data_IF_894024133553
#
_entry.id   IF_894024133553
#
_cell.length_a   1.000
_cell.length_b   1.000
_cell.length_c   1.000
_cell.angle_alpha   90.00
_cell.angle_beta   90.00
_cell.angle_gamma   90.00
#
_symmetry.space_group_name_H-M   'P 1'
#
loop_
_entity.id
_entity.type
_entity.pdbx_description
1 polymer ?
#
# COMPACT_ATOMS: atom_id res chain seq x y z
N UNK A 1 25.28 0.60 24.67
CA UNK A 1 25.62 2.15 23.70
C UNK A 1 23.92 2.26 23.62
N UNK A 2 23.94 4.08 24.34
CA UNK A 2 22.90 4.64 24.27
C UNK A 2 22.44 5.28 23.27
N UNK A 3 20.96 5.33 23.15
CA UNK A 3 20.49 5.60 21.37
C UNK A 3 21.50 7.21 21.32
N UNK A 4 21.41 7.73 20.04
CA UNK A 4 22.54 9.22 20.05
C UNK A 4 21.24 10.10 20.71
N UNK A 5 21.62 11.01 21.36
CA UNK A 5 20.06 12.14 21.38
C UNK A 5 19.76 12.40 19.96
N UNK A 6 18.03 12.57 20.43
CA UNK A 6 17.39 12.91 19.27
C UNK A 6 17.29 14.29 18.56
N UNK A 7 17.51 15.26 17.01
CA UNK A 7 17.33 16.25 17.19
C UNK A 7 16.21 17.38 17.71
N UNK A 8 16.82 17.90 18.05
CA UNK A 8 16.09 19.17 19.04
C UNK A 8 14.96 19.64 17.97
N UNK A 9 14.16 19.38 18.12
CA UNK A 9 12.74 20.61 17.59
C UNK A 9 11.36 19.87 17.99
N UNK A 10 10.80 20.42 19.18
CA UNK A 10 9.62 20.48 19.51
C UNK A 10 8.53 21.04 18.41
N UNK A 11 8.33 19.94 17.66
CA UNK A 11 7.47 20.51 16.27
C UNK A 11 5.57 20.40 17.28
N UNK A 12 5.31 21.45 17.40
CA UNK A 12 3.83 21.21 18.14
C UNK A 12 2.71 20.75 17.28
N UNK A 13 1.72 19.99 18.24
CA UNK A 13 0.80 19.51 17.68
C UNK A 13 0.45 20.56 16.42
N UNK A 14 0.40 21.42 15.75
CA UNK A 14 0.06 22.39 15.07
C UNK A 14 0.54 22.02 13.73
N UNK A 15 2.44 21.67 13.89
CA UNK A 15 3.04 21.55 12.66
C UNK A 15 2.75 20.17 11.84
N UNK A 16 2.25 19.41 12.89
CA UNK A 16 1.43 17.92 12.10
C UNK A 16 0.27 17.73 11.23
N UNK A 17 -0.36 18.81 12.39
CA UNK A 17 -1.91 19.17 11.56
C UNK A 17 -1.36 19.61 10.32
N UNK A 18 -0.80 20.52 9.98
CA UNK A 18 -0.22 21.48 8.34
C UNK A 18 0.06 20.17 7.63
N UNK A 19 1.25 19.10 8.16
CA UNK A 19 1.71 18.45 6.95
C UNK A 19 1.01 17.64 7.00
N UNK A 20 -0.16 16.98 7.44
CA UNK A 20 -1.36 16.20 6.94
C UNK A 20 -2.29 17.01 6.05
N UNK A 21 -2.75 18.27 6.47
CA UNK A 21 -3.46 18.85 5.38
C UNK A 21 -2.54 19.20 4.04
N UNK A 22 -1.52 19.55 4.10
CA UNK A 22 -0.65 19.24 3.10
C UNK A 22 -0.92 18.29 1.57
N UNK A 23 -0.59 17.09 2.79
CA UNK A 23 -0.67 15.92 1.95
C UNK A 23 -1.72 15.43 1.84
N UNK A 24 -2.71 15.77 2.59
CA UNK A 24 -4.33 15.85 1.75
C UNK A 24 -4.24 16.73 0.24
N UNK A 25 -4.06 17.83 0.49
CA UNK A 25 -4.06 18.83 -0.64
C UNK A 25 -3.24 18.17 -1.94
N UNK A 26 -2.09 17.41 -1.53
CA UNK A 26 -1.15 17.06 -2.77
C UNK A 26 -1.94 15.97 -3.58
N UNK A 27 -2.81 15.07 -2.42
CA UNK A 27 -3.23 13.81 -2.99
C UNK A 27 -4.58 14.42 -3.45
N UNK A 28 -5.43 15.52 -3.61
CA UNK A 28 -5.85 15.87 -4.64
C UNK A 28 -5.51 17.18 -5.93
N UNK A 29 -4.14 17.11 -5.74
CA UNK A 29 -3.02 18.28 -6.84
C UNK A 29 -3.88 17.52 -8.22
N UNK A 30 -3.21 16.23 -7.99
CA UNK A 30 -3.62 15.35 -9.64
C UNK A 30 -4.87 15.22 -10.67
N UNK A 31 -6.15 15.93 -9.67
CA UNK A 31 -7.35 16.08 -10.18
C UNK A 31 -7.71 17.41 -11.13
N UNK A 32 -8.03 16.68 -12.84
CA UNK A 32 -8.23 17.56 -13.10
C UNK A 32 -10.04 17.35 -13.46
N UNK A 33 -10.74 17.90 -14.53
CA UNK A 33 -12.13 17.94 -14.70
C UNK A 33 -12.21 16.19 -15.48
N UNK A 34 -11.41 15.59 -16.07
CA UNK A 34 -11.37 14.76 -17.01
C UNK A 34 -11.39 12.77 -15.64
N UNK A 35 -10.12 13.35 -14.65
CA UNK A 35 -10.19 12.13 -13.57
C UNK A 35 -11.26 12.49 -12.68
N UNK A 36 -11.90 13.70 -12.35
CA UNK A 36 -13.21 14.18 -11.78
C UNK A 36 -14.35 13.38 -12.28
N UNK A 37 -14.42 13.35 -13.65
CA UNK A 37 -15.35 12.50 -14.46
C UNK A 37 -15.64 11.07 -14.05
N UNK A 38 -14.24 10.52 -14.46
CA UNK A 38 -13.73 9.48 -14.26
C UNK A 38 -14.07 8.83 -12.97
N UNK A 39 -13.95 9.43 -12.53
CA UNK A 39 -13.98 9.17 -10.55
C UNK A 39 -15.93 8.81 -10.27
N UNK A 40 -16.56 9.88 -10.65
CA UNK A 40 -18.17 9.71 -10.67
C UNK A 40 -18.16 8.84 -11.15
N UNK A 41 -17.69 8.43 -12.62
CA UNK A 41 -18.11 7.19 -13.19
C UNK A 41 -18.08 5.55 -12.52
N UNK A 42 -16.75 5.85 -11.76
CA UNK A 42 -16.56 4.30 -10.85
C UNK A 42 -17.28 4.78 -9.98
N UNK A 43 -17.45 5.52 -9.26
CA UNK A 43 -18.67 5.90 -8.09
C UNK A 43 -19.84 5.23 -8.64
N UNK A 44 -20.61 5.82 -9.47
CA UNK A 44 -21.92 5.35 -9.91
C UNK A 44 -21.84 3.76 -10.14
N UNK A 45 -20.91 3.84 -10.86
CA UNK A 45 -20.77 1.84 -11.30
C UNK A 45 -20.49 0.55 -9.92
N UNK A 46 -19.78 1.85 -9.05
CA UNK A 46 -19.79 0.58 -7.91
C UNK A 46 -21.16 0.57 -6.94
N UNK A 47 -21.92 2.13 -7.03
CA UNK A 47 -22.91 2.01 -6.29
C UNK A 47 -24.48 1.22 -7.21
N UNK A 48 -24.44 1.05 -8.62
CA UNK A 48 -25.09 -0.02 -9.16
C UNK A 48 -24.85 -1.52 -8.81
N UNK A 49 -23.65 -1.79 -8.77
CA UNK A 49 -23.23 -2.92 -8.62
C UNK A 49 -23.70 -3.42 -6.97
N UNK A 50 -23.05 -2.70 -6.23
CA UNK A 50 -23.90 -2.64 -4.22
C UNK A 50 -25.48 -2.30 -3.87
N UNK A 51 -26.13 -2.13 -5.39
CA UNK A 51 -27.46 -2.36 -5.19
C UNK A 51 -27.97 -3.36 -5.99
N UNK A 52 -27.85 -3.57 -6.86
CA UNK A 52 -27.78 -5.07 -7.53
C UNK A 52 -27.61 -6.42 -6.80
N UNK A 53 -26.78 -6.85 -6.17
CA UNK A 53 -26.30 -7.55 -5.33
C UNK A 53 -27.22 -7.85 -4.07
N UNK A 54 -28.25 -6.86 -3.95
CA UNK A 54 -28.99 -7.20 -3.10
C UNK A 54 -30.79 -7.55 -3.44
N UNK A 55 -30.52 -7.25 -4.97
CA UNK A 55 -32.08 -8.02 -5.42
C UNK A 55 -31.90 -9.27 -6.11
N UNK A 56 -32.25 -10.34 -5.19
CA UNK A 56 -32.57 -11.80 -5.51
C UNK A 56 -32.57 -11.88 -7.21
N UNK A 57 -31.15 -12.25 -8.35
CA UNK A 57 -30.87 -13.21 -8.89
C UNK A 57 -31.42 -12.31 -10.41
N UNK A 58 -31.57 -11.17 -10.10
CA UNK A 58 -31.76 -10.48 -11.36
C UNK A 58 -29.58 -10.18 -11.57
N UNK A 59 -29.11 -10.23 -12.57
CA UNK A 59 -28.01 -9.87 -13.06
C UNK A 59 -28.38 -8.31 -13.57
N UNK A 60 -28.23 -7.52 -12.13
CA UNK A 60 -28.41 -6.06 -12.78
C UNK A 60 -26.50 -6.23 -13.30
N UNK A 61 -26.57 -6.46 -14.69
CA UNK A 61 -24.72 -6.64 -15.28
C UNK A 61 -24.51 -5.20 -14.62
N UNK A 62 -23.41 -5.19 -14.56
CA UNK A 62 -22.26 -4.42 -14.39
C UNK A 62 -21.98 -3.60 -15.56
N UNK A 63 -23.27 -2.97 -16.24
CA UNK A 63 -22.81 -1.74 -17.57
C UNK A 63 -21.43 -2.08 -17.56
N UNK A 64 -21.03 -2.36 -18.55
CA UNK A 64 -19.69 -2.16 -18.96
C UNK A 64 -19.14 -0.74 -18.98
N UNK A 65 -18.35 -0.67 -17.34
CA UNK A 65 -17.82 0.66 -16.62
C UNK A 65 -16.95 1.38 -17.58
N UNK A 66 -17.40 2.30 -18.67
CA UNK A 66 -16.90 3.40 -19.21
C UNK A 66 -15.27 3.80 -17.92
N UNK A 67 -15.88 3.85 -17.42
CA UNK A 67 -14.03 4.24 -16.41
C UNK A 67 -13.12 3.36 -16.07
N UNK A 68 -11.77 4.52 -15.63
CA UNK A 68 -10.12 3.67 -15.76
C UNK A 68 -10.44 3.41 -14.24
N UNK A 69 -9.51 2.74 -13.81
CA UNK A 69 -8.60 2.91 -11.88
C UNK A 69 -8.48 4.06 -11.56
N UNK A 70 -8.80 4.81 -10.81
CA UNK A 70 -7.81 6.05 -10.02
C UNK A 70 -6.42 5.59 -9.29
N UNK A 71 -6.40 4.59 -9.07
CA UNK A 71 -5.09 4.10 -8.36
C UNK A 71 -4.53 2.98 -9.13
N UNK A 72 -3.14 3.05 -9.43
CA UNK A 72 -1.96 1.47 -9.56
C UNK A 72 -1.22 1.26 -8.65
N UNK A 73 -1.19 0.35 -8.55
CA UNK A 73 -0.29 -0.50 -7.79
C UNK A 73 0.77 -1.31 -8.51
N UNK A 74 2.19 -0.46 -8.48
CA UNK A 74 3.08 -1.40 -9.52
C UNK A 74 3.94 -1.92 -8.56
N UNK A 75 5.13 -2.85 -8.63
CA UNK A 75 5.62 -4.11 -8.04
C UNK A 75 7.01 -3.22 -8.45
N UNK A 76 7.97 -2.85 -7.63
CA UNK A 76 8.98 -2.59 -8.23
C UNK A 76 10.14 -3.90 -8.30
N UNK A 77 9.83 -4.80 -7.58
CA UNK A 77 10.61 -5.10 -6.72
C UNK A 77 10.02 -7.32 -6.47
N UNK A 78 10.01 -8.13 -6.69
CA UNK A 78 10.05 -9.29 -5.22
C UNK A 78 11.03 -9.79 -4.67
N UNK A 79 12.14 -9.42 -4.62
CA UNK A 79 12.84 -9.18 -3.71
C UNK A 79 12.83 -8.52 -2.65
N UNK A 80 13.58 -8.79 -1.36
CA UNK A 80 13.73 -8.30 0.42
C UNK A 80 14.54 -8.84 0.75
N UNK A 81 15.31 -7.73 1.52
CA UNK A 81 16.40 -8.40 2.55
C UNK A 81 15.98 -8.97 3.94
N UNK A 82 14.36 -8.75 3.91
CA UNK A 82 14.01 -9.21 5.02
C UNK A 82 13.42 -10.00 5.27
N UNK A 83 12.92 -10.85 6.13
CA UNK A 83 12.97 -12.41 6.04
C UNK A 83 11.16 -12.45 7.44
N UNK A 84 10.35 -11.23 6.99
CA UNK A 84 9.17 -11.09 8.16
C UNK A 84 8.32 -11.91 7.78
N UNK A 85 7.91 -13.03 8.70
CA UNK A 85 6.64 -14.32 9.03
C UNK A 85 5.30 -13.33 8.30
N UNK A 86 4.58 -13.93 8.13
CA UNK A 86 3.51 -13.74 6.91
C UNK A 86 3.61 -12.95 5.78
N UNK A 87 4.21 -12.40 5.29
CA UNK A 87 5.22 -11.89 4.21
C UNK A 87 5.44 -12.83 3.27
N UNK A 88 5.36 -12.87 2.00
CA UNK A 88 5.43 -14.02 0.84
C UNK A 88 7.14 -13.87 0.64
N UNK A 89 7.71 -12.25 0.33
CA UNK A 89 8.88 -11.97 0.21
C UNK A 89 9.28 -12.68 1.19
N UNK A 90 9.28 -12.25 2.42
CA UNK A 90 10.14 -12.68 3.43
C UNK A 90 10.53 -14.07 3.59
N UNK A 91 9.21 -14.71 3.45
CA UNK A 91 9.28 -16.04 3.15
C UNK A 91 9.80 -16.84 1.99
N UNK A 92 10.35 -15.79 1.17
CA UNK A 92 10.59 -16.66 -0.22
C UNK A 92 9.29 -17.73 -0.92
N UNK A 93 8.38 -17.39 -0.39
CA UNK A 93 6.61 -18.47 -0.98
C UNK A 93 6.65 -18.41 -2.34
N UNK A 94 6.55 -17.43 -3.40
CA UNK A 94 6.13 -17.21 -4.24
C UNK A 94 6.14 -18.17 -4.70
N UNK A 95 5.40 -18.72 -5.70
CA UNK A 95 4.92 -19.83 -6.90
C UNK A 95 5.09 -18.86 -7.98
N UNK A 96 4.81 -17.84 -8.18
CA UNK A 96 5.03 -17.15 -9.78
C UNK A 96 6.71 -16.38 -9.85
N UNK A 97 6.99 -16.08 -11.23
CA UNK A 97 8.54 -15.52 -11.39
C UNK A 97 8.85 -14.42 -10.37
N UNK A 98 9.89 -14.41 -10.01
CA UNK A 98 10.31 -13.44 -9.34
C UNK A 98 11.45 -12.60 -10.22
N UNK A 99 11.62 -11.12 -9.73
CA UNK A 99 12.34 -10.27 -10.46
C UNK A 99 12.40 -8.64 -10.21
N UNK A 100 12.62 -7.61 -11.22
CA UNK A 100 12.29 -6.28 -11.14
C UNK A 100 11.96 -5.38 -12.37
N UNK A 101 10.77 -4.59 -11.91
CA UNK A 101 10.26 -3.83 -12.96
C UNK A 101 11.95 -3.37 -13.54
N UNK A 102 11.38 -3.07 -14.97
CA UNK A 102 11.85 -1.61 -15.49
C UNK A 102 11.09 -0.91 -15.99
N UNK A 103 11.92 0.08 -15.94
CA UNK A 103 11.67 1.48 -16.02
C UNK A 103 10.73 1.83 -16.91
N UNK A 104 11.18 1.45 -18.74
CA UNK A 104 10.66 1.51 -19.42
C UNK A 104 9.24 1.07 -19.72
N UNK A 105 9.14 -0.21 -19.19
CA UNK A 105 7.72 -1.24 -18.62
C UNK A 105 6.58 -0.38 -18.21
N UNK A 106 7.17 0.87 -17.11
CA UNK A 106 6.45 1.62 -16.18
C UNK A 106 5.87 2.66 -17.32
N UNK A 107 7.20 3.56 -18.13
CA UNK A 107 6.87 4.46 -19.08
C UNK A 107 5.54 3.79 -20.19
N UNK A 108 5.98 2.66 -21.05
CA UNK A 108 4.83 2.35 -21.60
C UNK A 108 3.37 1.94 -21.04
N UNK A 109 2.79 1.88 -19.83
CA UNK A 109 2.13 1.75 -19.11
C UNK A 109 1.21 3.08 -19.09
N UNK A 110 2.31 4.02 -18.45
CA UNK A 110 1.59 5.20 -17.98
C UNK A 110 1.54 6.30 -18.96
N UNK A 111 2.28 6.09 -20.15
CA UNK A 111 2.77 7.30 -20.85
C UNK A 111 2.48 7.04 -22.38
N UNK A 112 2.02 8.26 -22.94
CA UNK A 112 1.57 8.25 -24.26
C UNK A 112 -0.03 7.91 -24.75
N UNK A 113 -0.47 8.07 -26.10
CA UNK A 113 -2.28 8.23 -25.89
C UNK A 113 -2.95 7.75 -25.36
N UNK A 114 -2.63 6.27 -25.10
CA UNK A 114 -3.15 5.20 -24.15
C UNK A 114 -2.77 4.66 -23.06
N UNK A 115 -1.74 5.74 -22.56
CA UNK A 115 -1.14 5.70 -21.32
C UNK A 115 -2.63 5.66 -20.49
N UNK A 116 -2.05 5.15 -19.09
CA UNK A 116 -2.97 5.30 -17.84
C UNK A 116 -2.63 6.45 -17.28
N UNK A 117 -1.57 7.19 -17.12
CA UNK A 117 -1.18 8.75 -16.23
C UNK A 117 -2.55 9.25 -16.36
N UNK A 118 -2.82 9.70 -17.60
CA UNK A 118 -4.09 10.68 -17.66
C UNK A 118 -5.21 10.02 -17.11
N UNK A 119 -5.80 9.48 -16.50
CA UNK A 119 -7.06 8.47 -15.83
C UNK A 119 -6.40 8.65 -14.20
N UNK A 120 -5.15 7.77 -13.94
CA UNK A 120 -4.81 7.74 -12.45
C UNK A 120 -4.74 9.39 -11.99
N UNK A 121 -4.84 8.83 -10.75
CA UNK A 121 -4.72 10.15 -9.41
C UNK A 121 -3.47 9.55 -8.83
N UNK A 122 -3.56 8.41 -8.71
CA UNK A 122 -2.36 7.80 -7.61
C UNK A 122 -1.78 6.35 -7.93
N UNK A 123 -0.69 6.53 -7.73
CA UNK A 123 0.57 5.50 -8.39
C UNK A 123 1.45 4.89 -6.93
N UNK A 124 0.90 3.84 -5.94
CA UNK A 124 1.59 3.08 -5.94
C UNK A 124 2.67 2.33 -5.98
N UNK A 125 4.11 2.69 -5.90
CA UNK A 125 5.28 1.63 -6.15
C UNK A 125 5.84 0.87 -4.87
N UNK A 126 4.65 -0.05 -4.73
CA UNK A 126 5.09 -1.15 -3.83
C UNK A 126 3.91 -1.95 -3.64
N UNK A 127 4.20 -3.05 -3.76
CA UNK A 127 3.40 -4.49 -3.97
C UNK A 127 3.69 -5.92 -3.02
N UNK A 128 4.71 -6.63 -3.40
CA UNK A 128 6.15 -7.08 -2.55
C UNK A 128 6.97 -6.41 -2.73
N UNK A 129 7.69 -7.04 -1.88
CA UNK A 129 9.83 -7.27 -1.81
C UNK A 129 9.67 -5.62 -1.18
N UNK A 130 11.12 -5.10 -1.27
CA UNK A 130 11.79 -3.87 -0.57
C UNK A 130 11.74 -2.75 -1.96
N UNK A 131 10.93 -1.67 -2.25
CA UNK A 131 11.36 -1.25 -3.47
C UNK A 131 12.58 -0.47 -4.10
N UNK A 132 13.40 -0.54 -2.73
CA UNK A 132 14.65 0.08 -2.83
C UNK A 132 15.88 -0.62 -3.36
N UNK A 133 15.44 -1.93 -3.24
CA UNK A 133 16.46 -3.03 -3.68
C UNK A 133 16.69 -2.58 -5.70
N UNK A 134 15.28 -2.10 -6.03
CA UNK A 134 15.13 -1.64 -7.63
C UNK A 134 16.21 -0.40 -7.83
N UNK A 135 17.00 -0.66 -8.66
CA UNK A 135 18.26 0.42 -8.76
C UNK A 135 17.67 1.78 -9.61
N UNK A 136 16.60 1.06 -10.30
CA UNK A 136 15.70 2.55 -11.37
C UNK A 136 14.87 3.04 -10.32
N UNK A 137 14.48 2.75 -8.76
CA UNK A 137 13.26 3.34 -7.98
C UNK A 137 13.14 4.52 -8.41
N UNK A 138 14.38 5.32 -8.38
CA UNK A 138 14.29 6.67 -8.62
C UNK A 138 13.66 7.39 -9.88
N UNK A 139 14.26 6.71 -10.95
CA UNK A 139 13.36 6.70 -12.42
C UNK A 139 11.89 6.70 -12.22
N UNK A 140 11.76 5.43 -11.19
CA UNK A 140 9.92 5.04 -11.48
C UNK A 140 9.27 6.17 -10.94
N UNK A 141 9.66 6.63 -10.00
CA UNK A 141 8.93 7.72 -8.90
C UNK A 141 9.05 8.94 -10.09
N UNK A 142 10.42 9.16 -11.04
CA UNK A 142 10.17 9.93 -11.87
C UNK A 142 9.10 10.14 -13.17
N UNK A 143 9.03 9.19 -13.49
CA UNK A 143 7.99 8.70 -14.47
C UNK A 143 6.26 8.64 -13.89
N UNK A 144 6.52 8.55 -13.07
CA UNK A 144 5.16 8.70 -12.35
C UNK A 144 4.91 10.44 -11.98
N UNK A 145 5.49 11.01 -11.27
CA UNK A 145 5.70 12.43 -11.84
C UNK A 145 5.47 12.84 -12.82
N UNK A 146 5.98 12.76 -14.08
CA UNK A 146 6.19 13.49 -15.15
C UNK A 146 4.70 13.25 -15.65
N UNK A 147 4.02 12.03 -15.31
CA UNK A 147 2.97 11.85 -15.32
C UNK A 147 1.95 12.75 -14.68
N UNK A 148 1.89 13.75 -13.64
CA UNK A 148 1.67 14.06 -12.76
C UNK A 148 0.37 13.79 -11.67
N UNK A 149 1.45 12.55 -11.85
CA UNK A 149 0.91 11.38 -10.53
C UNK A 149 1.10 11.97 -8.96
N UNK A 150 0.37 11.32 -7.85
CA UNK A 150 0.67 11.43 -6.52
C UNK A 150 1.71 10.08 -6.25
N UNK A 151 2.87 9.86 -5.94
CA UNK A 151 3.24 9.11 -6.22
C UNK A 151 3.50 8.47 -4.50
N UNK A 152 3.69 7.21 -3.85
CA UNK A 152 3.97 6.95 -3.00
C UNK A 152 4.75 5.90 -3.15
N UNK A 153 5.53 5.67 -2.31
CA UNK A 153 6.19 4.29 -1.74
C UNK A 153 6.09 3.42 -0.13
N UNK A 154 6.73 2.51 0.08
CA UNK A 154 7.00 1.85 1.38
C UNK A 154 7.74 1.09 1.55
N UNK A 155 8.72 1.13 2.10
CA UNK A 155 9.84 0.96 2.65
C UNK A 155 10.60 -0.17 3.92
N UNK A 156 11.09 -0.62 4.13
CA UNK A 156 11.73 -1.15 5.64
C UNK A 156 13.40 -0.18 5.64
N UNK A 157 13.35 0.26 4.81
CA UNK A 157 14.53 1.35 5.48
C UNK A 157 15.96 0.77 5.20
N UNK A 158 16.14 -0.18 4.90
CA UNK A 158 18.17 -0.78 5.41
C UNK A 158 18.81 -0.38 4.04
N UNK A 159 18.24 0.38 2.98
CA UNK A 159 18.93 1.03 1.88
C UNK A 159 19.01 2.27 1.74
N UNK A 160 18.81 2.79 2.91
CA UNK A 160 18.75 4.62 2.51
C UNK A 160 20.23 5.03 2.90
N UNK A 161 20.90 5.44 2.35
CA UNK A 161 22.43 6.08 2.89
C UNK A 161 21.97 7.58 2.94
N UNK A 162 22.74 8.59 3.30
CA UNK A 162 22.97 9.70 3.01
C UNK A 162 22.22 10.10 1.28
N UNK A 163 23.37 9.76 0.32
CA UNK A 163 22.61 10.07 -1.46
C UNK A 163 21.76 9.85 -1.34
N UNK A 164 21.26 8.39 -1.43
CA UNK A 164 20.23 7.88 -1.79
C UNK A 164 19.11 8.81 -1.08
N UNK A 165 18.99 9.30 -0.02
CA UNK A 165 17.94 10.04 0.87
C UNK A 165 17.34 11.10 -0.04
N UNK A 166 18.75 11.61 -0.61
CA UNK A 166 19.26 13.34 -1.44
C UNK A 166 18.64 12.61 -2.72
N UNK A 167 18.39 11.62 -3.54
CA UNK A 167 17.98 11.04 -4.58
C UNK A 167 16.70 10.82 -4.66
N UNK A 168 16.03 10.29 -3.15
CA UNK A 168 14.57 9.86 -2.61
C UNK A 168 13.98 11.71 -3.14
N UNK A 169 14.57 12.94 -2.83
CA UNK A 169 13.81 13.88 -2.49
C UNK A 169 14.03 14.39 -3.76
N UNK A 170 14.97 14.59 -4.27
CA UNK A 170 14.70 14.78 -5.81
C UNK A 170 14.16 14.39 -6.89
N UNK A 171 13.83 12.96 -6.81
CA UNK A 171 12.83 12.36 -7.80
C UNK A 171 11.44 12.57 -7.44
N UNK A 172 11.48 13.74 -6.89
CA UNK A 172 9.47 14.50 -6.36
C UNK A 172 8.94 13.32 -5.45
N UNK A 173 8.97 12.16 -4.94
CA UNK A 173 8.25 11.70 -4.09
C UNK A 173 7.12 12.32 -3.68
N UNK A 174 5.64 11.62 -3.02
CA UNK A 174 5.18 12.48 -2.53
C UNK A 174 5.32 12.07 -1.04
N UNK A 175 4.96 11.02 -0.88
CA UNK A 175 4.68 10.09 0.13
C UNK A 175 5.82 8.69 0.45
N UNK A 176 6.13 8.77 1.23
CA UNK A 176 7.79 7.65 1.57
C UNK A 176 6.93 7.22 3.18
N UNK A 177 6.48 5.70 3.40
CA UNK A 177 6.23 5.21 4.55
C UNK A 177 7.60 4.30 4.69
N UNK A 178 7.75 4.79 6.14
CA UNK A 178 9.15 3.69 6.54
C UNK A 178 7.91 2.51 7.61
N UNK A 179 8.27 1.72 7.24
CA UNK A 179 8.10 0.37 8.28
C UNK A 179 8.97 0.38 9.37
N UNK A 180 8.45 0.80 10.54
CA UNK A 180 9.20 0.71 11.96
C UNK A 180 8.39 0.01 13.08
N UNK A 181 8.91 -1.55 12.93
CA UNK A 181 8.01 -2.32 14.35
C UNK A 181 8.29 -2.75 15.67
N UNK A 182 9.03 -1.83 15.85
CA UNK A 182 9.72 -1.66 17.28
C UNK A 182 10.29 -0.53 18.03
N UNK A 183 10.22 -0.19 19.66
CA UNK A 183 11.43 0.62 19.87
C UNK A 183 12.54 0.62 20.07
N UNK A 184 12.78 -0.63 20.31
CA UNK A 184 14.13 -1.20 20.70
C UNK A 184 14.21 -2.28 19.93
N UNK A 185 15.68 -2.95 19.52
CA UNK A 185 16.01 -3.94 18.65
C UNK A 185 15.42 -5.45 18.78
N UNK A 186 15.31 -5.35 20.24
CA UNK A 186 14.71 -7.38 20.06
C UNK A 186 12.94 -6.87 19.66
N UNK A 187 11.97 -6.73 20.16
CA UNK A 187 10.71 -5.81 19.32
C UNK A 187 10.85 -5.61 18.28
N UNK A 188 11.77 -5.05 17.43
CA UNK A 188 11.58 -4.75 16.48
C UNK A 188 11.80 -5.84 15.80
N UNK A 189 12.85 -6.73 15.79
CA UNK A 189 13.43 -8.27 15.01
C UNK A 189 12.73 -9.33 15.48
N UNK A 190 11.68 -9.50 16.55
CA UNK A 190 10.80 -10.45 16.74
C UNK A 190 10.23 -10.22 15.01
N UNK A 191 9.58 -9.52 15.08
CA UNK A 191 8.88 -9.35 13.58
C UNK A 191 9.67 -9.24 11.95
N UNK A 192 10.69 -8.29 12.04
CA UNK A 192 11.23 -7.41 11.07
C UNK A 192 12.60 -8.47 11.26
N UNK A 193 12.82 -9.76 10.96
CA UNK A 193 13.51 -10.84 11.18
C UNK A 193 14.39 -10.60 10.00
N UNK A 194 16.20 -10.48 10.69
CA UNK A 194 17.23 -10.15 9.89
C UNK A 194 17.18 -8.22 9.67
N UNK A 195 16.50 -7.96 10.38
CA UNK A 195 16.55 -6.20 10.15
C UNK A 195 17.34 -5.68 11.52
N UNK A 196 17.96 -4.57 10.64
CA UNK A 196 17.99 -3.42 12.35
C UNK A 196 17.72 -2.34 12.56
N UNK A 197 16.69 -2.26 13.39
CA UNK A 197 16.76 -0.29 14.21
C UNK A 197 17.23 0.17 13.30
N UNK A 198 18.63 0.26 14.18
CA UNK A 198 19.37 1.40 13.61
C UNK A 198 19.45 2.06 12.41
N UNK A 199 19.54 1.08 11.38
CA UNK A 199 19.48 1.58 10.11
C UNK A 199 18.09 1.97 9.65
N UNK A 200 17.08 1.59 10.25
CA UNK A 200 15.61 2.53 10.00
C UNK A 200 15.38 3.94 10.35
N UNK A 201 16.24 4.01 11.64
CA UNK A 201 16.56 5.42 12.66
C UNK A 201 17.85 5.97 11.75
N UNK A 202 18.57 5.92 11.35
CA UNK A 202 19.30 6.20 10.40
C UNK A 202 18.96 6.57 9.38
N UNK A 203 18.21 5.70 8.21
CA UNK A 203 17.46 6.60 7.29
C UNK A 203 16.78 7.61 7.24
N UNK A 204 15.69 7.47 8.51
CA UNK A 204 14.70 8.10 8.96
C UNK A 204 15.67 9.83 8.91
N UNK A 205 16.43 9.67 9.60
CA UNK A 205 17.40 10.61 9.98
C UNK A 205 17.80 11.38 8.68
N UNK A 206 18.56 10.58 7.72
CA UNK A 206 18.99 10.94 6.38
C UNK A 206 18.18 11.36 5.55
N UNK A 207 16.82 10.98 5.50
CA UNK A 207 15.89 11.75 4.69
C UNK A 207 15.07 13.00 5.36
N UNK A 208 14.87 13.05 6.63
CA UNK A 208 14.74 14.56 7.15
C UNK A 208 15.47 15.28 7.00
N UNK A 209 17.03 15.41 7.37
CA UNK A 209 17.90 15.78 6.99
C UNK A 209 18.04 16.22 5.40
N UNK A 210 17.68 15.45 4.43
CA UNK A 210 17.71 16.00 3.22
C UNK A 210 16.54 16.84 2.78
N UNK A 211 15.39 16.62 3.71
CA UNK A 211 14.09 17.57 3.13
C UNK A 211 14.63 18.92 3.98
N UNK A 212 15.15 19.07 4.74
CA UNK A 212 15.90 20.06 5.33
C UNK A 212 16.96 21.13 4.40
N UNK A 213 17.59 20.17 4.13
CA UNK A 213 18.90 20.94 3.07
C UNK A 213 18.46 21.46 2.02
N UNK A 214 17.61 20.64 1.31
CA UNK A 214 17.23 20.67 -0.20
C UNK A 214 15.77 22.14 -0.07
N UNK A 215 15.41 22.37 1.17
CA UNK A 215 14.16 23.00 1.43
C UNK A 215 12.93 22.29 0.99
N UNK A 216 12.97 21.20 1.05
CA UNK A 216 11.34 20.35 0.69
C UNK A 216 10.47 20.12 1.59
N UNK A 217 9.41 20.47 1.42
CA UNK A 217 8.40 19.68 1.85
C UNK A 217 7.70 18.18 1.94
N UNK A 218 7.68 17.81 0.61
CA UNK A 218 7.51 16.43 0.13
C UNK A 218 8.51 15.81 0.13
N UNK A 219 9.05 14.52 0.56
CA UNK A 219 7.91 13.79 0.95
C UNK A 219 7.16 14.03 2.10
N UNK A 220 5.81 13.71 2.45
CA UNK A 220 5.10 13.18 3.30
C UNK A 220 5.68 11.97 4.12
N UNK A 221 6.48 11.96 4.96
CA UNK A 221 7.42 10.64 5.81
C UNK A 221 6.22 10.17 7.08
N UNK A 222 5.95 8.79 6.63
CA UNK A 222 4.86 8.44 7.48
C UNK A 222 5.91 6.81 8.12
N UNK A 223 5.91 7.03 9.34
CA UNK A 223 6.18 6.14 10.40
C UNK A 223 4.94 4.41 10.42
N UNK A 224 5.11 3.70 9.53
CA UNK A 224 3.68 2.84 10.07
C UNK A 224 4.26 1.71 10.88
N UNK A 225 3.62 1.53 11.66
CA UNK A 225 4.04 0.80 13.01
C UNK A 225 2.46 -0.45 12.76
N UNK A 226 3.23 -1.71 12.24
CA UNK A 226 2.34 -2.52 12.62
C UNK A 226 2.61 -3.65 14.09
N UNK A 227 1.60 -3.40 14.63
CA UNK A 227 0.80 -4.16 16.22
C UNK A 227 0.96 -5.50 16.02
N UNK A 228 2.00 -5.89 16.71
CA UNK A 228 1.67 -7.37 16.81
C UNK A 228 2.17 -7.98 18.30
N UNK A 229 1.73 -9.38 18.87
CA UNK A 229 1.81 -9.05 20.41
C UNK A 229 3.32 -9.36 20.94
N UNK A 230 4.30 -9.49 20.23
CA UNK A 230 5.58 -9.27 20.63
C UNK A 230 5.95 -8.08 21.37
N UNK A 231 5.17 -6.36 20.18
CA UNK A 231 5.36 -5.22 20.42
C UNK A 231 4.55 -4.56 20.70
N UNK A 232 3.12 -4.46 20.88
CA UNK A 232 2.08 -4.11 21.39
C UNK A 232 2.26 -2.89 22.40
N UNK A 233 3.12 -3.08 23.07
CA UNK A 233 3.60 -2.79 24.55
C UNK A 233 4.31 -1.75 24.26
N UNK A 234 4.96 -1.43 23.55
CA UNK A 234 5.55 -0.32 23.08
C UNK A 234 4.91 0.83 22.22
N UNK A 235 3.58 0.23 21.62
CA UNK A 235 2.82 1.79 21.06
C UNK A 235 2.97 3.09 21.48
N UNK A 236 3.19 3.21 22.67
CA UNK A 236 2.94 4.39 23.66
C UNK A 236 4.06 4.73 23.14
N UNK A 237 5.77 3.91 23.85
CA UNK A 237 6.85 4.98 23.30
C UNK A 237 7.13 5.09 21.81
N UNK A 238 6.64 3.93 20.66
CA UNK A 238 6.78 4.30 19.48
C UNK A 238 5.65 5.69 19.01
N UNK A 239 4.58 6.03 19.28
CA UNK A 239 4.02 7.04 19.54
C UNK A 239 4.80 8.52 19.94
N UNK A 240 5.75 8.43 20.67
CA UNK A 240 6.66 9.34 21.48
C UNK A 240 7.95 9.29 20.73
N UNK A 241 8.37 8.44 20.41
CA UNK A 241 9.60 8.67 19.40
C UNK A 241 9.14 8.87 17.77
N UNK A 242 8.36 8.66 17.12
CA UNK A 242 7.33 9.59 16.39
C UNK A 242 7.46 11.25 16.27
N UNK A 243 7.46 11.78 17.74
CA UNK A 243 7.30 13.30 17.89
C UNK A 243 8.77 13.53 17.51
N UNK A 244 9.53 12.83 18.39
CA UNK A 244 10.72 13.31 18.79
C UNK A 244 11.14 13.38 17.32
N UNK A 245 10.85 12.45 16.58
CA UNK A 245 11.88 12.21 14.93
C UNK A 245 11.04 13.29 13.89
N UNK A 246 10.04 14.11 14.56
CA UNK A 246 10.08 14.72 13.42
C UNK A 246 9.36 14.62 12.40
N UNK A 247 8.75 13.44 12.08
CA UNK A 247 8.06 12.54 11.06
C UNK A 247 6.65 13.38 11.28
N UNK A 248 6.28 13.39 9.61
CA UNK A 248 4.53 14.19 9.52
C UNK A 248 3.76 13.09 10.00
N UNK A 249 4.30 12.17 10.14
CA UNK A 249 2.51 11.03 10.19
C UNK A 249 3.35 9.55 11.01
N UNK A 250 2.58 9.27 11.59
CA UNK A 250 2.46 8.31 12.99
C UNK A 250 0.99 7.37 12.66
N UNK A 251 0.74 6.03 12.00
CA UNK A 251 0.04 5.34 11.58
C UNK A 251 0.45 3.73 11.86
N UNK A 252 -0.66 3.34 12.58
CA UNK A 252 -1.14 2.64 13.35
C UNK A 252 -1.51 1.11 12.30
N UNK A 253 -1.44 -0.18 12.02
CA UNK A 253 -1.81 -1.46 11.13
C UNK A 253 -2.01 -2.56 12.06
N UNK A 254 -2.82 -2.92 11.87
CA UNK A 254 -2.83 -4.50 12.70
C UNK A 254 -2.86 -6.00 12.04
N UNK A 255 -2.15 -6.32 12.16
CA UNK A 255 -1.70 -7.70 11.50
C UNK A 255 -2.60 -8.13 11.07
N UNK A 256 -2.42 -8.85 9.71
CA UNK A 256 -3.11 -10.03 9.28
C UNK A 256 -2.43 -11.58 9.16
N UNK A 257 -2.92 -12.32 10.03
CA UNK A 257 -2.30 -13.54 10.19
C UNK A 257 -3.03 -14.46 9.49
N UNK A 258 -2.29 -15.47 8.68
CA UNK A 258 -2.62 -16.71 7.53
C UNK A 258 -3.69 -17.43 8.72
N UNK A 259 -3.13 -18.11 9.53
CA UNK A 259 -3.91 -18.96 10.66
C UNK A 259 -4.31 -18.40 11.73
N UNK A 260 -4.99 -17.67 12.68
CA UNK A 260 -5.17 -17.09 13.97
C UNK A 260 -5.26 -18.14 14.74
N UNK A 261 -4.75 -18.52 15.64
CA UNK A 261 -4.49 -19.72 17.24
C UNK A 261 -4.43 -18.37 18.37
N UNK A 262 -5.01 -19.20 19.60
CA UNK A 262 -4.07 -18.87 20.59
C UNK A 262 -2.69 -18.30 21.15
N UNK A 263 -1.99 -19.15 20.86
CA UNK A 263 -0.46 -19.15 20.86
C UNK A 263 -0.28 -18.66 19.81
N UNK A 264 -0.55 -17.80 18.92
CA UNK A 264 -0.28 -17.28 17.58
C UNK A 264 0.81 -16.39 18.10
N UNK A 265 2.44 -16.38 18.29
CA UNK A 265 2.65 -15.03 18.60
C UNK A 265 3.08 -13.58 17.92
N UNK A 266 2.35 -14.07 17.01
CA UNK A 266 1.92 -12.00 16.39
C UNK A 266 0.45 -11.70 16.92
N UNK A 267 -0.60 -12.83 17.44
CA UNK A 267 -1.93 -12.30 18.01
C UNK A 267 -1.38 -11.84 19.24
N UNK A 268 -2.06 -10.10 19.13
CA UNK A 268 -1.90 -8.87 20.15
C UNK A 268 -3.08 -9.29 20.88
N UNK A 269 -2.94 -9.29 22.45
CA UNK A 269 -3.29 -9.53 23.59
C UNK A 269 -4.53 -8.47 24.06
N UNK A 270 -4.24 -7.17 23.08
CA UNK A 270 -4.96 -6.13 23.42
C UNK A 270 -5.93 -6.30 22.33
N UNK A 271 -7.50 -6.48 22.71
CA UNK A 271 -8.17 -6.84 21.47
C UNK A 271 -9.21 -5.57 20.76
N UNK A 272 -8.41 -4.14 21.02
CA UNK A 272 -8.25 -3.10 20.45
C UNK A 272 -7.21 -2.81 19.31
N UNK A 273 -6.51 -3.94 19.24
CA UNK A 273 -5.35 -3.66 18.26
C UNK A 273 -5.17 -4.72 17.48
N UNK A 274 -6.29 -5.89 17.54
CA UNK A 274 -6.35 -6.89 16.71
C UNK A 274 -7.18 -7.29 16.01
N UNK A 275 -7.59 -7.39 14.95
CA UNK A 275 -8.23 -8.39 13.23
C UNK A 275 -9.27 -8.88 13.96
N UNK A 276 -9.15 -9.94 14.80
CA UNK A 276 -9.94 -11.14 15.12
C UNK A 276 -10.41 -11.30 16.77
N UNK A 277 -11.17 -11.77 16.54
CA UNK A 277 -12.10 -12.13 17.30
C UNK A 277 -12.53 -13.52 18.08
N UNK A 278 -12.98 -13.79 19.02
CA UNK A 278 -13.79 -15.57 19.23
C UNK A 278 -15.24 -15.50 18.79
N UNK A 279 -16.06 -16.25 17.80
CA UNK A 279 -17.05 -16.10 17.96
C UNK A 279 -17.87 -17.09 18.78
N UNK A 280 -18.89 -17.23 19.06
CA UNK A 280 -19.92 -18.19 20.18
C UNK A 280 -18.86 -19.52 20.83
N UNK A 281 -18.66 -19.91 19.35
CA UNK A 281 -18.05 -21.35 19.45
C UNK A 281 -16.56 -21.70 19.82
N UNK A 282 -16.11 -20.49 20.24
CA UNK A 282 -14.33 -19.93 20.20
C UNK A 282 -13.69 -19.94 19.22
N UNK A 283 -14.11 -19.95 17.62
CA UNK A 283 -13.17 -20.17 16.79
C UNK A 283 -12.19 -18.37 16.60
N UNK A 284 -11.81 -18.58 16.10
CA UNK A 284 -11.26 -17.06 15.35
C UNK A 284 -11.30 -16.87 14.10
N UNK A 285 -12.43 -15.37 14.10
CA UNK A 285 -13.12 -14.81 13.16
C UNK A 285 -13.12 -13.39 12.97
N UNK A 286 -12.72 -12.84 11.65
CA UNK A 286 -12.69 -11.60 11.45
C UNK A 286 -13.43 -10.62 12.28
N UNK A 287 -13.32 -9.64 13.06
CA UNK A 287 -13.84 -8.54 14.07
C UNK A 287 -14.52 -8.16 13.26
N UNK A 288 -13.99 -7.40 12.31
CA UNK A 288 -15.10 -6.87 11.09
C UNK A 288 -15.94 -7.32 10.58
N UNK A 289 -17.12 -7.44 10.09
CA UNK A 289 -18.14 -8.52 8.80
C UNK A 289 -17.95 -8.07 7.87
N UNK A 290 -17.59 -8.66 7.32
CA UNK A 290 -17.34 -9.27 5.66
C UNK A 290 -18.37 -8.95 4.90
N UNK A 291 -18.32 -7.77 3.99
CA UNK A 291 -19.56 -7.46 3.36
C UNK A 291 -19.15 -8.30 1.68
N UNK A 292 -20.19 -8.62 1.28
CA UNK A 292 -20.14 -8.88 -0.55
C UNK A 292 -20.24 -7.54 -1.45
N UNK A 293 -18.72 -6.48 -1.03
CA UNK A 293 -18.79 -5.66 -1.63
C UNK A 293 -16.97 -5.06 -1.43
N UNK A 294 -16.85 -4.78 -2.49
CA UNK A 294 -15.10 -3.69 -2.15
C UNK A 294 -14.66 -3.04 -3.49
N UNK A 295 -14.78 -1.64 -2.60
CA UNK A 295 -14.49 0.06 -3.45
C UNK A 295 -12.70 -0.48 -4.28
N UNK A 296 -11.74 -0.93 -3.62
CA UNK A 296 -10.72 -1.32 -4.13
C UNK A 296 -10.48 -1.66 -5.59
N UNK A 297 -11.64 -2.79 -5.75
CA UNK A 297 -11.53 -3.43 -7.05
C UNK A 297 -12.39 -2.68 -8.12
N UNK A 298 -12.63 -1.39 -7.98
CA UNK A 298 -13.31 -0.53 -8.87
C UNK A 298 -11.92 0.51 -8.80
N UNK A 299 -11.33 0.82 -7.93
CA UNK A 299 -10.69 2.22 -7.37
C UNK A 299 -9.41 1.44 -7.99
N UNK A 300 -9.37 0.61 -8.37
CA UNK A 300 -7.62 0.61 -8.63
C UNK A 300 -7.46 -0.89 -9.05
N UNK A 301 -6.12 -1.18 -9.49
CA UNK A 301 -5.55 -2.66 -9.41
C UNK A 301 -3.74 -2.87 -9.54
N UNK A 302 -3.46 -4.02 -9.27
CA UNK A 302 -2.52 -3.77 -9.23
C UNK A 302 -1.31 -4.37 -10.83
N UNK A 303 -0.30 -4.15 -10.98
CA UNK A 303 0.75 -4.28 -11.78
C UNK A 303 1.87 -5.18 -11.63
N UNK A 304 1.88 -6.40 -11.88
CA UNK A 304 3.64 -6.74 -11.36
C UNK A 304 4.30 -6.19 -11.68
N UNK A 305 5.93 -6.88 -11.61
CA UNK A 305 7.44 -6.37 -12.17
C UNK A 305 7.03 -6.90 -13.74
N UNK A 306 6.53 -7.87 -13.65
CA UNK A 306 6.26 -7.91 -15.18
C UNK A 306 5.22 -8.33 -15.98
N UNK A 307 4.49 -7.44 -15.28
CA UNK A 307 3.74 -6.79 -16.41
C UNK A 307 2.19 -7.67 -16.10
N UNK A 308 1.71 -8.90 -15.60
CA UNK A 308 0.42 -9.33 -14.95
C UNK A 308 -0.36 -8.21 -14.32
N UNK A 309 -1.75 -8.25 -14.56
CA UNK A 309 -2.62 -7.49 -14.04
C UNK A 309 -3.24 -8.45 -13.03
N UNK A 310 -3.05 -8.02 -11.55
CA UNK A 310 -4.15 -8.75 -10.64
C UNK A 310 -4.88 -7.71 -10.08
N UNK A 311 -5.99 -8.19 -9.33
CA UNK A 311 -7.74 -7.52 -9.15
C UNK A 311 -7.06 -6.62 -8.01
N UNK A 312 -6.20 -7.07 -6.85
CA UNK A 312 -6.49 -6.96 -5.61
C UNK A 312 -4.92 -6.70 -5.05
N UNK A 313 -4.08 -5.79 -3.93
CA UNK A 313 -2.69 -5.72 -3.43
C UNK A 313 -3.15 -7.22 -2.68
N UNK A 314 -4.01 -8.09 -1.88
CA UNK A 314 -4.07 -9.14 -1.76
C UNK A 314 -3.86 -10.24 -1.61
N UNK A 315 -3.98 -10.23 -3.67
CA UNK A 315 -3.40 -11.78 -4.60
C UNK A 315 -1.93 -11.43 -4.43
N UNK A 316 -1.36 -11.42 -3.29
CA UNK A 316 0.21 -11.57 -3.23
C UNK A 316 0.92 -12.18 -3.87
N UNK A 317 0.45 -13.06 -4.43
CA UNK A 317 1.36 -14.58 -5.54
C UNK A 317 0.93 -14.43 -6.84
N UNK A 318 -0.12 -13.52 -6.90
CA UNK A 318 -0.62 -12.66 -8.44
C UNK A 318 -1.55 -14.14 -9.14
N UNK A 319 -2.23 -15.46 -8.23
CA UNK A 319 -3.20 -16.77 -8.23
C UNK A 319 -4.32 -16.02 -9.17
N UNK A 320 -4.89 -15.11 -9.16
CA UNK A 320 -6.09 -14.22 -9.59
C UNK A 320 -5.51 -13.53 -10.75
N UNK A 321 -5.11 -13.69 -11.89
CA UNK A 321 -4.03 -13.01 -13.19
C UNK A 321 -5.34 -13.09 -13.82
N UNK A 322 -5.65 -11.40 -14.22
CA UNK A 322 -6.69 -11.40 -15.27
C UNK A 322 -5.75 -10.63 -16.95
N UNK A 323 -4.83 -11.08 -16.75
CA UNK A 323 -3.80 -10.99 -18.12
C UNK A 323 -2.96 -9.90 -17.69
N UNK A 324 -2.27 -9.60 -18.93
CA UNK A 324 -0.47 -9.59 -18.98
C UNK A 324 -0.71 -8.15 -19.87
N UNK A 325 -0.02 -6.96 -18.84
CA UNK A 325 0.13 -5.50 -19.79
C UNK A 325 1.16 -5.14 -20.64
N UNK A 326 1.26 -5.27 -21.32
CA UNK A 326 2.88 -4.92 -21.83
C UNK A 326 2.66 -3.04 -21.85
N UNK A 327 1.85 -2.51 -21.70
CA UNK A 327 1.59 -0.79 -22.33
C UNK A 327 -0.03 -0.81 -22.03
N UNK A 328 -0.13 0.76 -21.97
CA UNK A 328 -1.35 1.34 -21.46
C UNK A 328 -2.89 0.70 -22.29
N UNK A 329 -2.73 0.61 -23.44
CA UNK A 329 -3.82 -0.30 -24.57
C UNK A 329 -4.30 -1.80 -24.02
N UNK A 330 -3.01 -2.27 -23.63
CA UNK A 330 -3.50 -3.84 -23.49
C UNK A 330 -4.18 -3.62 -21.59
N UNK A 331 -3.66 -3.10 -21.25
CA UNK A 331 -4.22 -2.92 -20.02
C UNK A 331 -5.38 -2.55 -19.71
N UNK A 332 -5.88 -1.77 -20.85
CA UNK A 332 -7.16 -1.13 -20.59
C UNK A 332 -7.95 -2.55 -21.52
N UNK A 333 -7.59 -2.79 -22.37
CA UNK A 333 -8.41 -4.38 -22.65
C UNK A 333 -9.03 -5.05 -21.37
N UNK A 334 -7.28 -5.40 -20.25
CA UNK A 334 -7.98 -6.24 -19.55
C UNK A 334 -8.60 -5.95 -18.50
N UNK A 335 -8.96 -4.20 -18.04
CA UNK A 335 -9.67 -3.60 -17.58
C UNK A 335 -11.27 -4.09 -17.25
N UNK A 336 -11.24 -4.02 -18.99
CA UNK A 336 -12.63 -4.40 -19.04
C UNK A 336 -12.89 -5.78 -20.00
N UNK A 337 -12.29 -6.48 -19.54
CA UNK A 337 -12.28 -8.13 -19.89
C UNK A 337 -13.43 -8.25 -19.10
N UNK A 338 -14.09 -9.94 -19.85
CA UNK A 338 -15.33 -10.46 -19.14
C UNK A 338 -14.73 -10.91 -17.96
N UNK A 339 -13.41 -11.53 -17.97
CA UNK A 339 -12.56 -12.21 -16.91
C UNK A 339 -12.91 -11.47 -16.02
N UNK A 340 -12.20 -9.95 -15.80
CA UNK A 340 -12.22 -8.93 -15.10
C UNK A 340 -13.87 -8.71 -14.34
N UNK A 341 -14.55 -8.51 -15.84
CA UNK A 341 -16.32 -8.45 -15.05
C UNK A 341 -16.83 -9.27 -14.21
N UNK A 342 -16.13 -10.91 -14.61
CA UNK A 342 -16.78 -11.79 -13.81
C UNK A 342 -16.31 -11.78 -12.04
N UNK A 343 -14.77 -11.45 -11.95
CA UNK A 343 -14.28 -11.75 -10.77
C UNK A 343 -15.33 -10.62 -9.79
N UNK A 344 -15.48 -9.48 -10.95
CA UNK A 344 -16.07 -8.43 -9.89
C UNK A 344 -17.39 -8.68 -9.39
N UNK A 345 -18.06 -9.21 -10.52
CA UNK A 345 -19.45 -10.17 -10.15
C UNK A 345 -19.36 -11.07 -8.61
N UNK A 346 -18.30 -12.06 -8.45
CA UNK A 346 -18.20 -12.87 -7.62
C UNK A 346 -17.74 -12.32 -6.60
N UNK A 347 -17.28 -10.51 -6.38
CA UNK A 347 -17.18 -10.06 -5.13
C UNK A 347 -18.75 -9.64 -4.69
N UNK A 348 -19.28 -9.05 -5.26
CA UNK A 348 -20.68 -8.64 -5.11
C UNK A 348 -21.76 -9.89 -4.67
N UNK A 349 -21.69 -10.94 -5.18
CA UNK A 349 -22.63 -12.44 -4.48
C UNK A 349 -21.86 -13.19 -3.63
N UNK A 350 -20.51 -13.51 -3.73
CA UNK A 350 -19.68 -14.42 -2.69
C UNK A 350 -18.06 -14.30 -2.57
N UNK A 351 -18.16 -12.99 -1.72
CA UNK A 351 -16.71 -12.56 -1.39
C UNK A 351 -15.73 -13.30 -0.75
N UNK A 352 -16.96 -14.04 0.23
CA UNK A 352 -16.32 -15.18 1.01
C UNK A 352 -15.70 -16.30 0.32
N UNK A 353 -16.27 -16.73 -0.37
CA UNK A 353 -15.43 -17.79 -1.73
C UNK A 353 -14.34 -17.32 -2.20
N UNK A 354 -13.69 -16.28 -2.02
CA UNK A 354 -12.80 -16.22 -2.93
C UNK A 354 -11.75 -15.92 -2.31
N UNK A 355 -10.23 -16.78 -2.03
CA UNK A 355 -9.14 -17.32 -0.99
C UNK A 355 -8.76 -16.30 -0.62
N UNK A 356 -8.43 -15.24 -1.64
CA UNK A 356 -7.39 -13.81 -1.12
C UNK A 356 -8.29 -13.10 0.03
N UNK A 357 -10.28 -13.03 -0.50
CA UNK A 357 -10.69 -12.62 0.08
C UNK A 357 -11.24 -12.70 1.79
N UNK A 358 -11.28 -14.04 2.13
CA UNK A 358 -11.69 -14.65 2.96
C UNK A 358 -11.06 -14.14 4.31
N UNK A 359 -9.81 -13.65 4.48
CA UNK A 359 -9.19 -12.56 5.49
C UNK A 359 -9.21 -11.28 5.60
N UNK A 360 -10.05 -10.98 4.43
CA UNK A 360 -10.23 -9.29 4.15
C UNK A 360 -11.17 -8.67 4.87
N UNK A 361 -11.46 -7.65 5.70
CA UNK A 361 -12.11 -6.80 5.92
C UNK A 361 -12.83 -5.60 5.06
N UNK A 362 -11.51 -5.73 4.30
CA UNK A 362 -11.47 -4.29 3.72
C UNK A 362 -11.93 -3.87 2.51
N UNK A 363 -11.64 -2.33 2.21
CA UNK A 363 -12.62 -2.11 0.87
C UNK A 363 -14.33 -1.94 1.01
N UNK A 364 -14.69 -2.50 2.40
CA UNK A 364 -15.85 -2.08 2.09
C UNK A 364 -16.70 -0.39 2.09
N UNK A 365 -16.11 0.17 2.72
CA UNK A 365 -16.12 1.76 2.45
C UNK A 365 -15.22 2.50 1.26
N UNK A 366 -16.19 3.36 0.50
CA UNK A 366 -15.51 3.93 -0.30
C UNK A 366 -14.77 5.38 0.31
N UNK A 367 -13.38 5.66 -0.49
CA UNK A 367 -12.64 6.27 0.16
C UNK A 367 -12.25 5.98 1.36
N UNK A 368 -12.08 4.98 2.06
CA UNK A 368 -11.52 4.54 3.16
C UNK A 368 -10.00 3.86 3.29
#
# INVERSE_FOLDING_TARGET
MAPPPAPRAERTDLSRGWAKWRDRRARFAPLDLRKLANATALWRGFRAADAGGKSNGSRAMLHPMQAWPMSLSVEPTTSCNLRCPECPSGLRSFSRPTGMLDPDRLSALLSGPEGLGRDLVYLNLYFQGEPYLNPGMDELVAIGKREGLYVSTSTNAHHITPERAERIIKSGIDRLIISIDGADQEAYSAYRVGGKLEKVLDATRHIMDAKKRLGRRAPHVVWQFLVVGTNEHQLPTMRQMARTWGVDEFVVKTAQLDAPHDDHPLLTQDPRLRRYDRDPSGRWVLRNPMLDRCWRMWQGAVVTWDGQVVPCCFDKDATHGMGRAEDGAAFRQIWHSDAYHAFRESVFTHRAGIDMCRNCSEGTEVWA
#
